data_IF_299638834890
#
_entry.id   IF_299638834890
#
_cell.length_a   1.000
_cell.length_b   1.000
_cell.length_c   1.000
_cell.angle_alpha   90.00
_cell.angle_beta   90.00
_cell.angle_gamma   90.00
#
_symmetry.space_group_name_H-M   'P 1'
#
loop_
_entity.id
_entity.type
_entity.pdbx_description
1 polymer ?
#
# COMPACT_ATOMS: atom_id res chain seq x y z
N UNK A 1 24.17 53.73 -54.40
CA UNK A 1 23.46 53.25 -53.18
C UNK A 1 23.35 51.53 -53.29
N UNK A 2 23.74 50.98 -52.37
CA UNK A 2 23.91 49.75 -52.08
C UNK A 2 23.34 49.50 -51.11
N UNK A 3 22.34 48.76 -50.88
CA UNK A 3 21.44 48.31 -49.76
C UNK A 3 21.72 47.05 -49.09
N UNK A 4 22.53 46.67 -48.28
CA UNK A 4 22.95 45.46 -47.71
C UNK A 4 21.97 45.04 -46.96
N UNK A 5 21.19 43.90 -47.24
CA UNK A 5 20.40 43.16 -46.59
C UNK A 5 20.77 42.51 -45.15
N UNK A 6 20.76 42.64 -44.02
CA UNK A 6 21.11 42.04 -43.16
C UNK A 6 20.07 40.86 -42.63
N UNK A 7 21.13 39.42 -42.95
CA UNK A 7 20.32 38.46 -42.54
C UNK A 7 20.27 37.72 -41.17
N UNK A 8 19.40 38.03 -39.91
CA UNK A 8 19.22 37.46 -39.51
C UNK A 8 18.94 36.10 -39.08
N UNK A 9 20.59 35.20 -38.98
CA UNK A 9 20.21 34.09 -38.78
C UNK A 9 19.12 33.71 -37.27
N UNK A 10 18.35 33.42 -37.36
CA UNK A 10 17.72 32.69 -35.91
C UNK A 10 18.18 31.46 -35.78
N UNK A 11 18.85 31.06 -35.18
CA UNK A 11 19.32 29.52 -34.45
C UNK A 11 18.24 29.37 -33.80
N UNK A 12 17.84 27.97 -34.23
CA UNK A 12 16.75 27.04 -33.62
C UNK A 12 17.00 27.09 -31.97
N UNK A 13 16.54 27.45 -31.06
CA UNK A 13 16.40 27.20 -29.60
C UNK A 13 16.08 25.93 -30.00
N UNK A 14 17.28 24.71 -29.67
CA UNK A 14 16.56 23.42 -29.51
C UNK A 14 16.50 23.73 -27.70
N UNK A 15 14.80 23.47 -27.44
CA UNK A 15 14.10 23.60 -26.55
C UNK A 15 14.48 21.84 -25.95
N UNK A 16 15.69 22.01 -24.87
CA UNK A 16 16.18 21.19 -23.76
C UNK A 16 14.45 20.25 -23.46
N UNK A 17 14.67 18.90 -24.00
CA UNK A 17 13.66 18.64 -23.32
C UNK A 17 13.79 18.53 -21.61
N UNK A 18 12.65 18.69 -21.03
CA UNK A 18 12.98 19.63 -19.42
C UNK A 18 13.13 18.26 -18.74
N UNK A 19 13.93 17.68 -18.36
CA UNK A 19 14.36 16.72 -17.47
C UNK A 19 13.54 16.53 -16.57
N UNK A 20 12.52 15.34 -16.53
CA UNK A 20 11.44 15.04 -15.90
C UNK A 20 11.62 13.68 -15.06
N UNK A 21 11.25 13.62 -13.57
CA UNK A 21 11.56 12.03 -13.16
C UNK A 21 10.28 11.65 -12.70
N UNK A 22 10.47 10.27 -13.37
CA UNK A 22 9.02 9.33 -13.62
C UNK A 22 8.60 8.31 -12.81
N UNK A 23 7.47 8.63 -12.06
CA UNK A 23 7.11 7.71 -11.04
C UNK A 23 6.38 6.91 -11.30
N UNK A 24 6.30 5.46 -10.54
CA UNK A 24 5.70 4.36 -10.95
C UNK A 24 4.96 4.32 -9.78
N UNK A 25 3.56 4.11 -9.87
CA UNK A 25 2.45 4.17 -9.00
C UNK A 25 0.89 3.66 -9.29
N UNK A 26 0.27 3.53 -8.26
CA UNK A 26 -1.18 2.81 -8.73
C UNK A 26 -1.60 4.22 -9.33
N UNK A 27 -2.92 4.03 -9.94
CA UNK A 27 -4.01 4.80 -10.73
C UNK A 27 -4.69 5.71 -8.87
N UNK A 28 -5.78 6.70 -10.09
CA UNK A 28 -6.56 7.00 -8.84
C UNK A 28 -5.86 8.20 -7.68
N UNK A 29 -7.00 7.91 -6.81
CA UNK A 29 -6.42 8.67 -5.47
C UNK A 29 -4.72 8.72 -4.87
N UNK A 30 -4.29 7.34 -5.16
CA UNK A 30 -3.11 6.90 -4.93
C UNK A 30 -2.04 8.13 -5.86
N UNK A 31 -2.34 7.93 -7.20
CA UNK A 31 -1.52 8.83 -7.90
C UNK A 31 -2.19 10.40 -7.45
N UNK A 32 -2.90 10.43 -7.14
CA UNK A 32 -3.40 12.06 -6.71
C UNK A 32 -2.87 12.54 -5.17
N UNK A 33 -3.01 11.43 -4.25
CA UNK A 33 -1.79 11.48 -3.46
C UNK A 33 -0.51 12.22 -3.68
N UNK A 34 0.04 11.47 -4.09
CA UNK A 34 1.58 11.32 -4.44
C UNK A 34 2.17 12.71 -5.57
N UNK A 35 0.72 12.67 -6.31
CA UNK A 35 0.86 14.29 -6.93
C UNK A 35 0.92 15.98 -6.04
N UNK A 36 -0.54 15.59 -5.31
CA UNK A 36 -0.38 16.73 -3.99
C UNK A 36 0.31 17.00 -3.44
N UNK A 37 0.75 15.57 -2.75
CA UNK A 37 1.21 16.18 -1.44
C UNK A 37 2.93 15.84 -1.70
N UNK A 38 3.54 15.57 -2.19
CA UNK A 38 4.82 15.17 -2.71
C UNK A 38 5.73 15.81 -3.76
N UNK A 39 5.21 15.54 -5.00
CA UNK A 39 5.61 16.02 -6.27
C UNK A 39 5.43 17.46 -6.51
N UNK A 40 4.61 18.18 -6.00
CA UNK A 40 4.57 19.91 -6.09
C UNK A 40 5.18 20.30 -5.34
N UNK A 41 6.02 19.87 -4.08
CA UNK A 41 7.10 20.02 -3.33
C UNK A 41 7.66 19.99 -4.11
N UNK A 42 8.32 18.61 -4.54
CA UNK A 42 9.68 17.96 -5.44
C UNK A 42 9.87 19.38 -6.20
N UNK A 43 8.57 19.78 -7.38
CA UNK A 43 8.95 20.24 -7.95
C UNK A 43 9.32 21.75 -7.54
N UNK A 44 8.45 22.02 -7.02
CA UNK A 44 8.70 23.52 -6.39
C UNK A 44 10.24 23.52 -5.81
N UNK A 45 11.06 22.91 -5.14
CA UNK A 45 12.13 22.84 -4.89
C UNK A 45 13.39 22.18 -5.93
N UNK A 46 12.95 21.59 -7.24
CA UNK A 46 13.83 21.30 -8.03
C UNK A 46 13.43 21.93 -9.45
N UNK A 47 12.43 22.51 -9.70
CA UNK A 47 12.38 22.98 -10.81
C UNK A 47 11.72 21.45 -12.01
N UNK A 48 12.17 20.15 -11.43
CA UNK A 48 12.06 19.03 -12.36
C UNK A 48 10.04 19.03 -12.26
N UNK A 49 9.58 18.71 -13.54
CA UNK A 49 8.79 17.91 -13.27
C UNK A 49 8.54 16.89 -13.18
N UNK A 50 7.10 15.96 -12.64
CA UNK A 50 6.67 14.35 -12.24
C UNK A 50 5.78 14.19 -13.81
N UNK A 51 6.33 13.28 -13.97
CA UNK A 51 5.17 11.89 -14.74
C UNK A 51 5.19 10.64 -14.37
N UNK A 52 4.34 9.95 -14.62
CA UNK A 52 3.84 9.06 -13.91
C UNK A 52 3.42 7.57 -14.99
N UNK A 53 3.53 6.47 -14.25
CA UNK A 53 3.37 5.50 -15.06
C UNK A 53 2.42 4.66 -13.89
N UNK A 54 1.05 4.35 -14.23
CA UNK A 54 0.51 3.62 -13.41
C UNK A 54 -0.72 2.56 -13.90
N UNK A 55 -0.31 1.56 -12.99
CA UNK A 55 -0.97 0.45 -12.97
C UNK A 55 -1.42 -0.60 -12.03
N UNK A 56 -1.56 -1.93 -12.35
CA UNK A 56 -1.56 -2.88 -10.97
C UNK A 56 -0.40 -3.29 -10.16
N UNK A 57 -0.24 -3.60 -9.46
CA UNK A 57 1.12 -4.07 -8.65
C UNK A 57 1.91 -4.83 -9.53
N UNK A 58 1.47 -5.78 -10.01
CA UNK A 58 2.07 -7.21 -10.48
C UNK A 58 2.23 -7.11 -12.21
N UNK A 59 1.51 -5.88 -12.49
CA UNK A 59 0.98 -5.74 -14.45
C UNK A 59 2.89 -4.63 -14.14
N UNK A 60 2.76 -3.92 -13.32
CA UNK A 60 3.81 -2.76 -13.57
C UNK A 60 5.22 -3.62 -13.12
N UNK A 61 5.27 -4.60 -12.13
CA UNK A 61 5.99 -5.59 -11.53
C UNK A 61 6.26 -6.33 -13.34
N UNK A 62 5.81 -6.92 -13.38
CA UNK A 62 6.13 -7.59 -15.33
C UNK A 62 6.38 -6.60 -16.73
N UNK A 63 5.95 -5.62 -16.41
CA UNK A 63 6.25 -4.44 -17.50
C UNK A 63 8.18 -4.44 -16.96
N UNK A 64 8.27 -4.39 -15.52
CA UNK A 64 10.28 -4.06 -15.48
C UNK A 64 10.90 -4.99 -15.42
N UNK A 65 10.02 -6.30 -15.28
CA UNK A 65 10.65 -7.45 -16.13
C UNK A 65 11.05 -7.45 -16.97
N UNK A 66 10.50 -6.97 -17.99
CA UNK A 66 10.45 -7.22 -19.85
C UNK A 66 11.23 -6.30 -20.22
N UNK A 67 11.92 -5.26 -19.53
CA UNK A 67 12.46 -3.81 -19.59
C UNK A 67 13.62 -4.23 -19.68
N UNK A 68 14.20 -5.07 -19.00
CA UNK A 68 15.82 -6.00 -18.86
C UNK A 68 16.56 -4.90 -18.11
N UNK A 69 16.47 -3.94 -17.23
CA UNK A 69 17.32 -2.89 -16.76
C UNK A 69 17.60 -1.62 -17.18
N UNK A 70 16.19 -1.51 -18.42
CA UNK A 70 16.62 -0.52 -18.90
C UNK A 70 15.10 -0.09 -18.27
N UNK A 71 14.73 0.90 -17.06
CA UNK A 71 13.45 0.73 -16.80
C UNK A 71 12.88 2.04 -17.29
N UNK A 72 11.65 1.48 -17.21
CA UNK A 72 10.38 2.82 -17.72
C UNK A 72 10.01 4.17 -16.64
N UNK A 73 10.40 3.94 -15.24
CA UNK A 73 10.96 4.59 -14.55
C UNK A 73 11.69 4.66 -13.28
N UNK A 74 11.96 5.99 -12.80
CA UNK A 74 12.77 5.94 -11.82
C UNK A 74 12.74 6.03 -10.58
N UNK A 75 11.42 6.17 -9.78
CA UNK A 75 10.68 5.65 -8.59
C UNK A 75 9.67 4.77 -8.63
N UNK A 76 9.36 3.56 -8.37
CA UNK A 76 8.21 3.07 -8.49
C UNK A 76 8.19 3.10 -6.34
N UNK A 77 6.57 3.13 -6.10
CA UNK A 77 5.65 2.67 -5.43
C UNK A 77 4.85 1.52 -5.03
N UNK A 78 5.32 0.39 -4.40
CA UNK A 78 4.90 -0.89 -4.10
C UNK A 78 4.15 -1.22 -2.88
N UNK A 79 3.78 -2.16 -2.88
CA UNK A 79 3.18 -2.89 -1.68
C UNK A 79 4.91 -3.96 -1.14
N UNK A 80 5.09 -3.79 0.15
CA UNK A 80 6.26 -4.71 0.82
C UNK A 80 6.66 -5.81 0.78
N UNK A 81 5.67 -6.70 0.00
CA UNK A 81 6.14 -8.25 -0.41
C UNK A 81 6.41 -7.92 -1.88
N UNK A 82 5.55 -7.21 -2.75
CA UNK A 82 6.03 -7.05 -4.20
C UNK A 82 7.32 -6.67 -4.42
N UNK A 83 7.75 -5.42 -3.47
CA UNK A 83 8.97 -4.79 -3.60
C UNK A 83 10.37 -5.81 -3.03
N UNK A 84 9.91 -6.47 -2.43
CA UNK A 84 10.71 -8.25 -2.01
C UNK A 84 11.09 -8.77 -3.30
N UNK A 85 9.75 -9.02 -4.54
CA UNK A 85 10.26 -9.14 -6.01
C UNK A 85 10.98 -8.77 -6.72
N UNK A 86 10.54 -7.36 -6.61
CA UNK A 86 11.69 -6.16 -7.66
C UNK A 86 12.75 -6.46 -6.99
N UNK A 87 13.21 -6.75 -5.73
CA UNK A 87 14.67 -6.77 -5.13
C UNK A 87 15.33 -8.52 -5.38
N UNK A 88 14.37 -9.23 -5.75
CA UNK A 88 14.88 -10.43 -5.77
C UNK A 88 15.15 -10.89 -7.54
N UNK A 89 14.52 -9.81 -8.22
CA UNK A 89 14.49 -9.61 -9.31
C UNK A 89 16.03 -8.66 -10.31
N UNK A 90 16.65 -7.86 -8.83
CA UNK A 90 17.42 -7.40 -9.10
C UNK A 90 17.01 -6.34 -10.00
N UNK A 91 16.10 -5.64 -9.90
CA UNK A 91 14.97 -4.62 -10.45
C UNK A 91 15.85 -3.25 -9.86
N UNK A 92 15.78 -3.03 -8.44
CA UNK A 92 16.28 -2.19 -7.54
C UNK A 92 17.63 -1.69 -7.08
N UNK A 93 18.04 -0.61 -7.25
CA UNK A 93 19.42 0.29 -6.69
C UNK A 93 19.09 -0.05 -5.14
N UNK A 94 20.50 -0.24 -4.84
CA UNK A 94 20.65 -0.49 -3.51
C UNK A 94 20.80 0.95 -2.83
N UNK A 95 19.55 1.44 -1.58
CA UNK A 95 19.31 2.78 -1.19
C UNK A 95 20.55 3.45 -0.20
N UNK A 96 21.16 4.35 -0.86
CA UNK A 96 22.30 5.02 0.13
C UNK A 96 21.16 5.88 1.40
N UNK A 97 20.86 5.38 2.37
CA UNK A 97 20.24 6.46 3.47
C UNK A 97 20.97 7.33 3.65
N UNK A 98 22.10 7.91 3.50
CA UNK A 98 22.81 9.12 3.68
C UNK A 98 22.31 9.79 2.97
N UNK A 99 21.54 9.77 1.77
CA UNK A 99 21.56 10.75 0.98
C UNK A 99 19.91 10.87 1.26
N UNK A 100 19.25 10.28 2.19
CA UNK A 100 17.88 10.46 2.59
C UNK A 100 17.60 10.95 4.05
N UNK A 101 18.07 12.25 4.69
CA UNK A 101 18.53 12.85 5.97
C UNK A 101 16.72 12.23 6.98
N UNK A 102 15.76 12.31 6.44
CA UNK A 102 14.60 11.98 6.94
C UNK A 102 14.62 10.18 7.28
N UNK A 103 15.10 9.58 6.57
CA UNK A 103 15.03 8.11 7.28
C UNK A 103 15.97 8.27 8.44
N UNK A 104 16.57 8.73 9.00
CA UNK A 104 16.85 8.69 10.43
C UNK A 104 15.73 8.50 10.98
N UNK A 105 14.53 9.04 10.86
CA UNK A 105 12.89 9.00 11.73
C UNK A 105 12.48 7.74 11.27
N UNK A 106 13.00 7.02 10.58
CA UNK A 106 11.72 5.34 10.21
C UNK A 106 11.66 4.46 11.35
N UNK A 107 10.30 4.91 11.41
CA UNK A 107 9.96 3.28 12.27
C UNK A 107 10.63 1.89 11.65
N UNK A 108 10.40 1.51 12.87
CA UNK A 108 11.28 -0.54 12.59
C UNK A 108 10.66 -0.75 11.67
N UNK A 109 9.35 -1.01 11.47
CA UNK A 109 8.32 -1.57 10.85
C UNK A 109 8.73 -0.69 9.49
N UNK A 110 9.12 0.31 8.82
CA UNK A 110 9.38 0.97 7.53
C UNK A 110 10.82 0.29 6.88
N UNK A 111 11.92 -0.21 7.94
CA UNK A 111 13.06 -0.51 7.36
C UNK A 111 13.22 -1.71 6.74
N UNK A 112 12.61 -2.27 5.41
CA UNK A 112 12.09 -3.33 4.79
C UNK A 112 13.20 -4.44 4.24
N UNK A 113 13.88 -3.50 3.55
CA UNK A 113 14.97 -3.93 2.71
C UNK A 113 16.54 -3.00 2.46
N UNK A 114 17.60 -3.01 2.04
CA UNK A 114 18.25 -2.28 1.57
C UNK A 114 18.19 -1.69 0.28
N UNK A 115 16.97 -2.09 -0.67
CA UNK A 115 16.26 -1.69 -1.61
C UNK A 115 15.55 -0.86 -1.35
N UNK A 116 14.25 -1.07 -0.63
CA UNK A 116 13.43 -0.31 -0.43
C UNK A 116 12.49 0.08 1.46
N UNK A 117 11.75 0.89 1.11
CA UNK A 117 11.91 1.36 2.74
C UNK A 117 10.33 2.11 2.50
N UNK A 118 9.63 1.76 3.85
CA UNK A 118 8.22 2.05 4.00
C UNK A 118 7.90 3.61 4.00
N UNK A 119 6.60 4.52 3.09
CA UNK A 119 6.57 5.17 2.86
C UNK A 119 4.89 5.67 3.71
N UNK A 120 4.04 4.56 3.65
CA UNK A 120 2.84 4.65 4.48
C UNK A 120 2.34 3.25 5.01
N UNK A 121 1.64 3.31 5.78
CA UNK A 121 0.75 2.09 6.68
C UNK A 121 -0.59 1.95 6.98
N UNK A 122 -0.93 1.00 6.51
CA UNK A 122 -2.55 0.66 6.46
C UNK A 122 -2.64 -1.04 7.38
N UNK A 123 -3.68 -0.87 7.37
CA UNK A 123 -4.12 -2.50 7.99
C UNK A 123 -5.38 -3.18 7.09
N UNK A 124 -5.56 -4.72 7.24
CA UNK A 124 -6.92 -5.03 6.60
C UNK A 124 -6.92 -5.97 8.15
N UNK A 125 -8.75 -5.52 7.92
CA UNK A 125 -9.08 -5.87 9.33
C UNK A 125 -10.77 -6.17 9.31
N UNK A 126 -11.21 -6.68 10.30
CA UNK A 126 -12.78 -6.72 10.11
C UNK A 126 -13.37 -5.39 9.74
N UNK A 127 -14.18 -4.99 8.69
CA UNK A 127 -15.25 -3.59 8.61
C UNK A 127 -16.80 -4.60 8.17
N UNK A 128 -17.84 -3.57 8.90
CA UNK A 128 -18.95 -4.45 9.05
C UNK A 128 -20.20 -3.08 8.93
N UNK A 129 -21.16 -3.01 8.47
CA UNK A 129 -22.21 -2.60 8.44
C UNK A 129 -22.81 -2.72 10.11
N UNK A 130 -22.96 -1.26 10.42
CA UNK A 130 -23.54 -0.88 12.18
C UNK A 130 -25.08 -1.62 11.88
N UNK A 131 -25.43 -0.88 11.19
CA UNK A 131 -27.22 -0.70 10.19
C UNK A 131 -27.91 -2.07 10.10
N UNK A 132 -26.82 -2.84 9.03
CA UNK A 132 -27.20 -4.15 8.53
C UNK A 132 -26.90 -5.65 10.04
N UNK A 133 -26.00 -5.30 10.54
CA UNK A 133 -25.58 -6.18 11.70
C UNK A 133 -25.38 -5.51 13.27
N UNK A 134 -26.47 -5.53 13.33
CA UNK A 134 -27.05 -4.94 14.56
C UNK A 134 -26.82 -5.84 15.91
N UNK A 135 -26.75 -7.57 15.90
CA UNK A 135 -26.75 -8.25 16.73
C UNK A 135 -25.58 -8.95 16.93
N UNK A 136 -24.51 -8.49 16.71
CA UNK A 136 -23.09 -9.20 16.42
C UNK A 136 -22.05 -7.96 16.98
N UNK A 137 -21.39 -8.46 18.07
CA UNK A 137 -19.89 -7.71 17.87
C UNK A 137 -19.15 -8.61 17.56
N UNK A 138 -17.99 -7.76 17.28
CA UNK A 138 -16.32 -8.46 17.02
C UNK A 138 -15.65 -8.00 17.80
N UNK A 139 -14.80 -8.79 18.17
CA UNK A 139 -13.34 -8.44 19.00
C UNK A 139 -12.36 -9.51 18.71
N UNK A 140 -12.88 -10.38 18.21
CA UNK A 140 -11.45 -11.33 17.76
C UNK A 140 -11.46 -11.46 16.12
N UNK A 141 -10.67 -11.55 15.50
CA UNK A 141 -10.62 -12.63 14.16
C UNK A 141 -11.82 -14.05 13.74
N UNK A 142 -11.96 -14.70 15.19
CA UNK A 142 -12.54 -15.89 14.96
C UNK A 142 -13.94 -15.56 15.44
N UNK A 143 -14.49 -14.16 15.16
CA UNK A 143 -15.79 -13.97 15.48
C UNK A 143 -16.32 -14.05 13.36
N UNK A 144 -15.68 -14.23 12.60
CA UNK A 144 -16.00 -14.20 11.53
C UNK A 144 -16.13 -15.54 10.95
N UNK A 145 -16.21 -16.41 12.08
CA UNK A 145 -16.49 -18.03 11.97
C UNK A 145 -18.10 -18.04 12.51
N UNK A 146 -18.73 -17.03 12.99
CA UNK A 146 -19.92 -17.48 13.83
C UNK A 146 -21.17 -17.94 12.52
N UNK A 147 -21.81 -18.72 12.74
CA UNK A 147 -23.12 -19.25 11.95
C UNK A 147 -23.84 -17.95 11.17
N UNK A 148 -23.67 -17.02 12.11
CA UNK A 148 -24.83 -15.93 11.86
C UNK A 148 -24.50 -14.86 11.03
N UNK A 149 -23.19 -15.47 10.37
CA UNK A 149 -22.33 -14.43 9.47
C UNK A 149 -22.76 -15.97 7.85
N UNK A 150 -23.29 -16.56 7.54
CA UNK A 150 -23.41 -17.05 6.46
C UNK A 150 -24.03 -16.32 5.25
N UNK A 151 -23.39 -16.41 4.21
CA UNK A 151 -23.09 -15.69 2.94
C UNK A 151 -23.44 -14.42 3.07
N UNK A 152 -22.44 -13.87 4.29
CA UNK A 152 -22.66 -12.01 4.54
C UNK A 152 -21.10 -11.67 4.54
N UNK A 153 -20.25 -12.27 4.29
CA UNK A 153 -18.75 -11.81 3.97
C UNK A 153 -18.16 -11.79 2.79
N UNK A 154 -17.03 -10.73 3.01
CA UNK A 154 -16.39 -10.72 1.49
C UNK A 154 -14.75 -10.61 2.16
N UNK A 155 -14.03 -10.76 1.34
CA UNK A 155 -12.56 -10.75 1.74
C UNK A 155 -11.73 -10.95 0.11
N UNK A 156 -10.70 -9.82 0.23
CA UNK A 156 -9.69 -9.81 -1.13
C UNK A 156 -9.61 -11.12 -1.81
N UNK A 157 -9.22 -11.55 -2.94
CA UNK A 157 -9.49 -12.36 -3.54
C UNK A 157 -7.69 -12.14 -4.66
N UNK A 158 -7.08 -11.33 -4.32
CA UNK A 158 -5.74 -10.48 -4.67
C UNK A 158 -4.96 -11.29 -4.23
N UNK A 159 -4.90 -11.12 -2.46
CA UNK A 159 -4.19 -11.19 -1.33
C UNK A 159 -4.70 -12.22 -0.61
N UNK A 160 -4.73 -12.93 -0.42
CA UNK A 160 -5.20 -13.78 1.27
C UNK A 160 -4.47 -13.94 1.72
N UNK A 161 -3.04 -13.46 1.53
CA UNK A 161 -2.50 -13.70 2.79
C UNK A 161 -3.03 -13.28 4.44
N UNK A 162 -4.36 -12.54 4.44
CA UNK A 162 -4.16 -11.75 5.80
C UNK A 162 -5.41 -12.84 6.23
N UNK A 163 -6.55 -13.76 5.63
CA UNK A 163 -7.28 -14.86 5.98
C UNK A 163 -6.11 -16.04 6.42
N UNK A 164 -5.55 -16.44 5.42
CA UNK A 164 -4.35 -17.26 5.48
C UNK A 164 -3.65 -17.34 6.81
N UNK A 165 -3.08 -16.33 7.38
CA UNK A 165 -2.61 -16.14 8.38
C UNK A 165 -2.95 -15.93 9.46
N UNK A 166 -3.88 -15.47 9.49
CA UNK A 166 -4.73 -15.17 10.51
C UNK A 166 -5.57 -16.12 10.85
N UNK A 167 -5.99 -17.44 10.13
CA UNK A 167 -6.35 -18.75 10.41
C UNK A 167 -5.27 -19.71 11.19
N UNK A 168 -4.42 -19.55 10.85
CA UNK A 168 -2.65 -20.11 10.98
C UNK A 168 -2.73 -19.55 12.73
N UNK A 169 -2.75 -18.05 12.92
CA UNK A 169 -2.54 -18.17 14.32
C UNK A 169 -3.95 -18.56 15.38
N UNK A 170 -4.85 -18.31 14.59
CA UNK A 170 -6.28 -19.12 15.03
C UNK A 170 -6.01 -20.59 15.54
N UNK A 171 -5.23 -21.07 15.00
CA UNK A 171 -4.85 -22.73 15.05
C UNK A 171 -3.62 -22.76 15.91
N UNK A 172 -2.87 -22.07 16.39
CA UNK A 172 -1.27 -21.79 17.43
C UNK A 172 -0.43 -22.19 16.11
N UNK A 173 -0.64 -21.64 15.23
CA UNK A 173 0.66 -21.26 13.91
C UNK A 173 0.84 -19.80 13.92
N UNK A 174 1.28 -19.64 12.95
CA UNK A 174 1.84 -18.43 12.15
C UNK A 174 2.31 -18.56 11.12
N UNK A 175 2.77 -17.42 10.19
CA UNK A 175 2.74 -17.48 8.40
C UNK A 175 3.67 -18.25 8.01
N UNK A 176 4.81 -18.56 8.92
CA UNK A 176 5.87 -19.51 8.59
C UNK A 176 5.27 -21.26 8.78
N UNK A 177 4.00 -21.15 9.74
CA UNK A 177 3.39 -22.71 9.80
C UNK A 177 1.77 -22.70 9.31
N UNK A 178 1.55 -22.02 8.47
CA UNK A 178 -0.10 -21.60 7.67
C UNK A 178 -0.67 -22.35 7.28
N UNK A 179 0.26 -24.03 6.76
CA UNK A 179 -0.53 -25.06 6.74
C UNK A 179 -2.12 -25.52 8.30
N UNK A 180 -1.38 -24.81 9.21
CA UNK A 180 -2.07 -25.49 10.18
C UNK A 180 -3.59 -24.72 10.56
N UNK A 181 -3.43 -23.50 9.72
CA UNK A 181 -4.71 -22.87 9.82
C UNK A 181 -5.20 -23.30 8.66
N UNK A 182 -5.33 -24.38 7.67
CA UNK A 182 -5.84 -24.65 6.25
C UNK A 182 -7.50 -25.37 7.06
N UNK A 183 -7.54 -26.10 7.56
CA UNK A 183 -8.62 -26.40 8.08
C UNK A 183 -9.52 -25.53 8.90
N UNK A 184 -9.24 -24.60 9.15
CA UNK A 184 -9.83 -23.73 10.09
C UNK A 184 -10.22 -22.57 8.92
N UNK A 185 -9.74 -22.42 8.04
CA UNK A 185 -9.70 -21.89 6.95
C UNK A 185 -11.34 -22.02 5.91
N UNK A 186 -11.45 -23.40 5.79
CA UNK A 186 -11.97 -24.21 5.09
C UNK A 186 -13.16 -24.05 5.62
N UNK A 187 -13.47 -24.15 6.76
CA UNK A 187 -14.85 -23.88 8.00
C UNK A 187 -15.23 -22.55 7.86
N UNK A 188 -14.71 -21.39 7.10
CA UNK A 188 -15.26 -20.36 6.42
C UNK A 188 -16.00 -19.61 5.88
N UNK A 189 -15.68 -21.10 4.47
CA UNK A 189 -16.33 -21.18 3.26
C UNK A 189 -17.78 -20.81 3.61
N UNK A 190 -18.46 -21.52 4.14
CA UNK A 190 -20.35 -21.01 3.89
C UNK A 190 -20.54 -19.43 4.42
N UNK A 191 -19.68 -18.69 5.31
CA UNK A 191 -19.33 -17.13 5.21
C UNK A 191 -19.54 -16.03 3.90
N UNK A 192 -18.82 -16.78 3.30
CA UNK A 192 -18.73 -15.72 2.14
C UNK A 192 -19.71 -16.06 1.13
N UNK A 193 -19.84 -14.60 0.81
CA UNK A 193 -20.65 -14.43 -0.19
C UNK A 193 -20.32 -13.84 -1.16
N UNK A 194 -18.85 -12.58 -1.21
CA UNK A 194 -18.18 -12.71 -2.88
C UNK A 194 -16.97 -12.49 -2.62
N UNK A 195 -15.88 -12.70 -3.69
CA UNK A 195 -14.40 -12.28 -2.84
C UNK A 195 -14.53 -10.85 -3.99
N UNK A 196 -13.70 -9.97 -3.61
CA UNK A 196 -13.01 -8.54 -4.35
C UNK A 196 -12.12 -8.10 -5.09
N UNK A 197 -12.17 -8.16 -6.16
CA UNK A 197 -10.81 -8.24 -6.93
C UNK A 197 -9.93 -6.82 -6.79
N UNK A 198 -10.65 -5.57 -6.27
CA UNK A 198 -10.00 -4.27 -5.98
C UNK A 198 -10.99 -3.74 -5.25
N UNK A 199 -9.97 -2.37 -5.00
CA UNK A 199 -10.18 -1.31 -3.82
C UNK A 199 -11.98 -0.75 -3.95
N UNK A 200 -12.44 -0.77 -5.36
CA UNK A 200 -13.73 0.07 -5.78
C UNK A 200 -14.75 -1.15 -6.01
N UNK A 201 -14.66 -2.52 -6.01
CA UNK A 201 -15.44 -3.28 -5.85
C UNK A 201 -15.71 -3.91 -4.06
N UNK A 202 -14.47 -3.64 -3.47
CA UNK A 202 -14.57 -3.94 -1.83
C UNK A 202 -15.67 -2.66 -1.46
N UNK A 203 -15.48 -1.75 -1.84
CA UNK A 203 -16.26 -0.34 -1.13
C UNK A 203 -18.15 -0.58 -2.10
N UNK A 204 -18.17 -0.97 -3.34
CA UNK A 204 -19.21 -1.06 -3.96
C UNK A 204 -20.25 -2.18 -3.02
N UNK A 205 -19.64 -3.03 -2.47
CA UNK A 205 -20.40 -4.67 -2.28
C UNK A 205 -20.47 -4.33 -0.69
N UNK A 206 -19.61 -3.15 0.06
CA UNK A 206 -19.99 -2.92 1.21
C UNK A 206 -20.86 -1.69 1.23
N UNK A 207 -21.06 -1.03 0.60
CA UNK A 207 -21.94 0.65 0.69
C UNK A 207 -23.22 -0.10 0.34
N UNK A 208 -23.67 -1.11 -1.05
CA UNK A 208 -24.98 -1.29 -1.21
C UNK A 208 -25.75 -2.92 -0.45
N UNK A 209 -24.41 -2.64 0.63
CA UNK A 209 -24.77 -3.69 1.87
C UNK A 209 -24.85 -5.44 1.44
N UNK A 210 -24.71 -5.70 -0.14
CA UNK A 210 -24.56 -6.72 -0.42
C UNK A 210 -23.30 -7.99 0.44
N UNK A 211 -22.33 -7.07 0.62
CA UNK A 211 -21.48 -8.14 1.64
C UNK A 211 -20.90 -7.12 2.88
N UNK A 212 -21.99 -7.18 4.13
CA UNK A 212 -22.33 -6.18 5.17
C UNK A 212 -21.12 -6.45 6.26
N UNK A 213 -20.33 -7.60 5.95
CA UNK A 213 -19.27 -8.04 6.69
C UNK A 213 -17.92 -8.20 5.82
N UNK A 214 -16.77 -7.70 6.24
CA UNK A 214 -15.66 -7.95 4.89
C UNK A 214 -14.14 -7.69 6.02
N UNK A 215 -13.61 -8.65 5.07
CA UNK A 215 -11.81 -8.47 5.44
C UNK A 215 -11.97 -6.79 4.46
N UNK A 216 -11.65 -5.78 5.25
CA UNK A 216 -11.20 -4.63 4.41
C UNK A 216 -10.17 -3.91 4.74
N UNK A 217 -9.00 -3.85 3.98
CA UNK A 217 -8.53 -2.33 3.96
C UNK A 217 -8.79 -1.44 4.54
N UNK A 218 -8.04 -0.60 6.08
CA UNK A 218 -8.93 0.22 6.51
C UNK A 218 -9.02 2.08 6.04
N UNK A 219 -8.10 2.25 5.58
CA UNK A 219 -8.15 3.23 4.59
C UNK A 219 -9.76 3.33 3.54
N UNK A 220 -9.92 2.40 3.14
CA UNK A 220 -11.78 2.26 2.25
C UNK A 220 -12.37 2.32 2.94
N UNK A 221 -12.31 1.60 3.95
CA UNK A 221 -13.74 1.89 5.42
C UNK A 221 -13.36 3.40 6.17
N UNK A 222 -12.33 4.22 6.35
CA UNK A 222 -12.45 5.44 6.70
C UNK A 222 -13.05 6.03 5.48
N UNK A 223 -12.89 6.19 4.06
CA UNK A 223 -13.03 6.52 2.75
C UNK A 223 -14.70 6.69 2.99
N UNK A 224 -15.17 5.42 3.52
CA UNK A 224 -16.67 5.08 3.01
C UNK A 224 -17.57 5.93 4.13
N UNK A 225 -17.27 5.56 5.19
CA UNK A 225 -17.49 6.42 7.05
C UNK A 225 -17.80 7.83 6.36
N UNK A 226 -16.17 8.22 5.70
CA UNK A 226 -16.62 9.81 5.25
C UNK A 226 -17.54 10.23 4.27
N UNK A 227 -18.13 9.06 3.55
CA UNK A 227 -18.86 9.22 2.38
C UNK A 227 -20.54 9.23 3.17
N UNK A 228 -20.80 8.76 4.38
CA UNK A 228 -22.22 8.36 4.98
C UNK A 228 -22.21 7.39 5.26
N UNK A 229 -21.53 6.18 4.88
CA UNK A 229 -22.00 5.15 5.25
C UNK A 229 -21.21 4.37 6.40
N UNK A 230 -22.60 3.75 7.10
CA UNK A 230 -22.52 3.15 8.68
C UNK A 230 -21.27 2.37 8.74
N UNK A 231 -20.31 2.16 8.37
CA UNK A 231 -19.15 1.52 8.35
C UNK A 231 -18.35 1.32 10.28
N UNK A 232 -17.93 0.34 10.55
CA UNK A 232 -17.69 0.12 11.74
C UNK A 232 -15.74 -0.63 11.77
N UNK A 233 -14.61 -0.38 11.88
CA UNK A 233 -13.73 -1.04 11.86
C UNK A 233 -13.44 -1.45 13.19
N UNK A 234 -12.89 -2.88 13.17
CA UNK A 234 -12.40 -3.04 14.73
C UNK A 234 -10.78 -3.98 14.43
N UNK A 235 -10.24 -3.56 15.63
CA UNK A 235 -9.03 -4.35 15.78
C UNK A 235 -9.19 -5.41 16.64
N UNK A 236 -8.82 -6.36 16.04
CA UNK A 236 -9.26 -7.72 16.82
C UNK A 236 -8.09 -7.99 17.98
N UNK A 237 -8.19 -8.55 18.84
CA UNK A 237 -7.48 -8.69 19.77
C UNK A 237 -6.02 -9.20 19.80
N UNK A 238 -6.23 -10.37 18.68
CA UNK A 238 -5.01 -10.95 18.09
C UNK A 238 -3.96 -9.78 16.93
N UNK A 239 -4.89 -8.58 16.82
CA UNK A 239 -4.31 -7.42 15.76
C UNK A 239 -4.90 -7.71 14.53
N UNK A 240 -4.67 -6.67 13.81
CA UNK A 240 -4.90 -6.09 12.29
C UNK A 240 -3.57 -6.69 11.55
N UNK A 241 -4.09 -6.90 10.29
CA UNK A 241 -2.68 -7.59 9.31
C UNK A 241 -2.18 -6.22 8.93
N UNK A 242 -1.16 -6.00 9.09
CA UNK A 242 -0.43 -4.66 8.72
C UNK A 242 0.17 -4.69 6.69
N UNK A 243 -0.44 -3.73 6.47
CA UNK A 243 0.47 -3.54 4.97
C UNK A 243 1.03 -2.23 5.36
N UNK A 244 2.42 -2.22 4.19
CA UNK A 244 2.70 -1.26 4.28
C UNK A 244 3.26 -1.00 2.54
N UNK A 245 3.01 0.50 2.49
CA UNK A 245 3.59 0.97 0.81
C UNK A 245 5.01 1.29 0.99
N UNK A 246 6.02 1.03 0.14
CA UNK A 246 7.49 1.25 -0.17
C UNK A 246 7.36 2.13 -1.02
N UNK A 247 8.91 3.19 -1.07
CA UNK A 247 9.29 3.34 -2.64
C UNK A 247 10.99 2.75 -2.48
N UNK A 248 11.22 2.91 -3.87
CA UNK A 248 12.47 2.29 -4.18
C UNK A 248 12.87 3.11 -5.68
N UNK A 249 14.12 2.86 -5.57
CA UNK A 249 14.92 3.69 -6.70
C UNK A 249 14.82 2.29 -8.46
N UNK A 250 14.80 2.92 -9.28
CA UNK A 250 14.61 1.24 -9.97
C UNK A 250 16.22 1.39 -10.35
N UNK A 251 16.68 0.23 -10.81
CA UNK A 251 18.00 -0.09 -10.87
C UNK A 251 18.32 0.73 -12.33
N UNK A 252 19.35 1.29 -12.98
CA UNK A 252 19.74 1.74 -14.15
C UNK A 252 18.82 3.36 -14.38
N UNK A 253 17.79 3.90 -13.63
CA UNK A 253 18.17 5.19 -13.49
C UNK A 253 18.77 6.06 -13.78
N UNK A 254 18.98 7.23 -14.45
CA UNK A 254 19.80 7.92 -14.84
C UNK A 254 19.88 9.47 -14.00
N UNK A 255 18.54 9.36 -13.22
CA UNK A 255 18.36 10.57 -12.03
C UNK A 255 18.06 9.87 -11.02
N UNK A 256 19.27 9.17 -10.29
CA UNK A 256 19.22 9.10 -8.75
C UNK A 256 19.25 9.72 -7.64
N UNK A 257 20.13 10.97 -7.85
CA UNK A 257 20.08 12.22 -6.80
C UNK A 257 18.48 13.03 -7.02
N UNK A 258 17.78 13.04 -8.04
CA UNK A 258 16.86 13.51 -8.09
C UNK A 258 15.73 12.27 -7.19
N UNK A 259 15.12 11.45 -7.16
CA UNK A 259 14.85 9.89 -6.65
C UNK A 259 15.08 10.39 -5.15
N UNK A 260 16.63 10.53 -4.84
CA UNK A 260 16.93 10.53 -3.32
C UNK A 260 16.30 11.86 -2.82
N UNK A 261 15.86 12.97 -3.61
CA UNK A 261 15.43 14.37 -3.15
C UNK A 261 13.70 13.67 -2.78
N UNK A 262 13.48 13.38 -4.16
CA UNK A 262 12.01 13.11 -3.89
C UNK A 262 11.36 12.08 -2.75
N UNK A 263 11.94 10.71 -2.52
CA UNK A 263 12.24 9.65 -0.95
C UNK A 263 12.28 10.83 -0.15
N UNK A 264 13.06 11.75 -0.14
CA UNK A 264 13.54 12.29 1.32
C UNK A 264 12.38 13.24 1.68
N UNK A 265 11.83 13.99 0.35
CA UNK A 265 10.14 14.56 0.64
C UNK A 265 9.12 13.79 1.56
N UNK A 266 9.03 12.20 0.47
CA UNK A 266 8.02 11.46 0.76
C UNK A 266 8.30 11.25 2.15
N UNK A 267 9.44 11.30 3.25
CA UNK A 267 9.41 10.72 4.60
C UNK A 267 9.74 12.03 5.19
N UNK A 268 9.48 13.29 4.50
CA UNK A 268 9.08 14.60 5.57
C UNK A 268 7.86 14.23 6.40
N UNK A 269 8.20 15.10 7.88
CA UNK A 269 6.89 14.59 9.43
C UNK A 269 6.35 15.24 8.58
N UNK A 270 6.23 16.27 7.94
CA UNK A 270 4.83 17.11 7.68
C UNK A 270 4.20 16.29 6.51
N UNK A 271 5.10 15.76 5.44
CA UNK A 271 4.12 15.37 4.04
C UNK A 271 3.62 13.71 4.87
N UNK A 272 4.48 13.65 5.86
CA UNK A 272 4.16 11.72 6.20
C UNK A 272 2.72 12.22 7.35
N UNK A 273 2.62 13.63 7.89
CA UNK A 273 1.37 13.95 8.45
C UNK A 273 -0.06 14.13 7.63
N UNK A 274 0.65 14.88 6.55
CA UNK A 274 -0.83 15.33 5.39
C UNK A 274 -1.06 14.04 4.80
N UNK A 275 -0.28 13.23 4.74
CA UNK A 275 -0.79 11.59 3.82
C UNK A 275 -1.48 11.05 4.51
N UNK A 276 -0.93 10.87 5.90
CA UNK A 276 -1.64 10.25 7.18
C UNK A 276 -3.26 10.65 7.04
N UNK A 277 -3.42 12.09 6.95
CA UNK A 277 -4.38 12.48 7.10
C UNK A 277 -5.54 12.39 5.85
N UNK A 278 -4.96 12.29 4.74
CA UNK A 278 -5.64 12.26 3.05
C UNK A 278 -5.90 11.06 3.06
N UNK A 279 -5.41 9.85 3.41
CA UNK A 279 -5.41 8.25 3.75
C UNK A 279 -5.73 7.50 4.77
N UNK A 280 -6.14 8.68 5.56
CA UNK A 280 -6.35 7.44 7.18
C UNK A 280 -5.41 6.68 7.61
N UNK A 281 -3.87 6.67 6.96
CA UNK A 281 -3.13 5.49 7.34
C UNK A 281 -2.18 6.15 8.54
N UNK A 282 -1.17 4.91 8.23
CA UNK A 282 -0.49 5.23 9.68
C UNK A 282 1.25 5.80 8.64
N UNK A 283 1.82 6.39 9.27
CA UNK A 283 3.29 7.32 9.15
C UNK A 283 4.27 6.81 9.70
N UNK A 284 5.06 6.64 8.70
CA UNK A 284 6.37 4.95 9.20
C UNK A 284 7.67 6.04 9.60
N UNK A 285 7.35 7.76 9.71
CA UNK A 285 8.51 8.40 10.64
C UNK A 285 8.08 8.57 12.11
N UNK A 286 9.27 8.41 12.94
CA UNK A 286 8.35 9.01 14.54
C UNK A 286 8.18 10.44 15.09
N UNK A 287 8.44 11.29 13.72
CA UNK A 287 8.30 12.73 14.11
C UNK A 287 7.07 13.29 13.30
N UNK A 288 6.36 12.26 12.59
CA UNK A 288 5.19 13.09 12.29
C UNK A 288 3.89 13.58 13.31
N UNK A 289 3.52 14.04 13.26
CA UNK A 289 2.23 15.24 14.03
C UNK A 289 1.49 14.83 13.46
N UNK A 290 0.72 13.77 13.70
CA UNK A 290 -0.60 13.34 13.40
C UNK A 290 -1.61 13.92 13.95
N UNK A 291 -2.62 14.54 12.66
CA UNK A 291 -4.21 15.07 13.25
C UNK A 291 -4.27 14.24 14.61
N UNK A 292 -4.89 14.63 15.52
CA UNK A 292 -5.13 13.81 17.16
C UNK A 292 -6.77 13.11 16.00
N UNK A 293 -7.79 13.85 15.47
CA UNK A 293 -8.55 12.83 14.96
C UNK A 293 -8.06 11.79 13.79
N UNK A 294 -7.63 12.14 13.23
CA UNK A 294 -6.81 11.04 12.14
C UNK A 294 -6.22 9.87 13.34
N UNK A 295 -5.33 10.24 14.39
CA UNK A 295 -4.60 9.31 15.42
C UNK A 295 -5.62 8.33 16.01
N UNK A 296 -6.18 8.52 15.95
CA UNK A 296 -7.79 7.55 16.78
C UNK A 296 -8.70 6.81 16.17
N UNK A 297 -8.10 7.13 15.39
CA UNK A 297 -9.04 6.03 13.91
C UNK A 297 -8.65 4.94 14.10
N UNK A 298 -9.39 3.48 13.71
CA UNK A 298 -8.73 2.51 13.94
C UNK A 298 -8.02 1.88 13.05
N UNK A 299 -6.53 1.30 13.49
CA UNK A 299 -6.00 1.43 12.36
C UNK A 299 -4.98 2.13 12.02
N UNK A 300 -5.19 3.42 12.34
CA UNK A 300 -3.83 4.35 12.03
C UNK A 300 -2.75 4.06 13.70
N UNK A 301 -2.08 3.44 13.50
CA UNK A 301 -1.09 3.60 14.29
C UNK A 301 0.17 4.57 14.47
N UNK A 302 0.45 5.20 15.38
CA UNK A 302 1.51 6.28 15.52
C UNK A 302 2.02 6.41 16.73
N UNK A 303 2.07 5.20 17.31
CA UNK A 303 2.68 4.66 18.83
C UNK A 303 3.46 3.48 18.21
N UNK A 304 4.74 3.14 18.83
CA UNK A 304 5.39 2.07 19.37
C UNK A 304 4.46 1.62 19.56
N UNK A 305 3.71 1.14 20.47
CA UNK A 305 2.78 0.61 21.35
C UNK A 305 1.90 -0.17 20.55
N UNK A 306 1.07 0.62 19.84
CA UNK A 306 0.44 0.07 18.65
C UNK A 306 0.97 -1.05 17.80
N UNK A 307 1.62 -0.62 16.82
CA UNK A 307 2.58 -1.48 16.48
C UNK A 307 3.02 -2.79 17.04
N UNK A 308 2.90 -2.77 18.44
CA UNK A 308 3.44 -3.92 19.18
C UNK A 308 2.20 -4.70 19.23
N UNK A 309 0.60 -3.58 19.86
CA UNK A 309 0.08 -4.96 20.21
C UNK A 309 -0.90 -5.04 19.43
N UNK A 310 -1.40 -4.37 18.29
CA UNK A 310 -2.18 -4.26 17.47
C UNK A 310 -2.55 -4.91 15.86
N UNK A 311 -0.65 -4.48 15.68
CA UNK A 311 -0.60 -5.04 14.30
C UNK A 311 0.23 -6.96 14.27
N UNK A 312 -0.87 -7.29 13.12
CA UNK A 312 -0.41 -8.89 12.79
C UNK A 312 0.80 -8.15 11.70
N UNK A 313 2.07 -8.06 11.98
CA UNK A 313 3.32 -8.24 10.84
C UNK A 313 3.63 -9.80 10.46
N UNK A 314 3.60 -9.72 9.19
CA UNK A 314 3.72 -10.77 8.16
C UNK A 314 5.08 -10.38 7.85
N UNK A 315 6.35 -11.16 7.79
CA UNK A 315 7.19 -11.56 7.27
C UNK A 315 7.50 -11.01 5.67
N UNK A 316 8.19 -9.79 5.39
CA UNK A 316 7.86 -9.27 3.75
C UNK A 316 8.11 -10.41 3.06
N UNK A 317 9.60 -10.92 3.45
CA UNK A 317 9.88 -11.43 2.28
C UNK A 317 9.66 -12.98 2.34
N UNK A 318 9.15 -13.49 3.79
CA UNK A 318 8.34 -14.81 3.30
C UNK A 318 6.94 -14.98 2.58
N UNK A 319 6.22 -13.49 3.10
CA UNK A 319 5.34 -13.34 2.21
C UNK A 319 5.24 -13.52 0.30
N UNK A 320 6.45 -12.58 0.07
CA UNK A 320 6.77 -12.60 -0.99
C UNK A 320 6.95 -13.87 -1.58
N UNK A 321 7.66 -14.75 -0.73
CA UNK A 321 8.15 -15.86 -1.58
C UNK A 321 6.84 -16.89 -1.48
N UNK A 322 5.90 -16.93 -0.37
CA UNK A 322 4.98 -17.46 -0.24
C UNK A 322 3.20 -16.99 -1.80
N UNK A 323 3.69 -15.72 -1.46
CA UNK A 323 2.39 -15.16 -2.69
C UNK A 323 1.71 -16.18 -3.25
N UNK A 324 2.58 -16.75 -4.31
CA UNK A 324 1.83 -17.37 -4.95
C UNK A 324 1.40 -18.75 -5.02
N UNK A 325 2.00 -19.81 -3.87
CA UNK A 325 1.62 -20.79 -3.14
C UNK A 325 0.09 -20.39 -2.66
N UNK A 326 0.10 -19.22 -1.78
CA UNK A 326 -1.04 -19.02 -1.15
C UNK A 326 -2.07 -18.04 -1.66
N UNK A 327 -2.25 -18.05 -2.90
CA UNK A 327 -3.14 -17.86 -3.63
C UNK A 327 -3.55 -19.19 -4.58
N UNK A 328 -2.96 -19.76 -5.31
CA UNK A 328 -3.13 -20.76 -5.87
C UNK A 328 -3.83 -21.91 -4.93
N UNK A 329 -3.57 -22.01 -3.58
CA UNK A 329 -3.96 -22.79 -2.41
C UNK A 329 -5.61 -22.49 -2.09
N UNK A 330 -5.71 -20.86 -2.54
CA UNK A 330 -6.60 -19.94 -2.08
C UNK A 330 -8.05 -20.42 -2.75
N UNK A 331 -7.24 -20.13 -3.97
CA UNK A 331 -8.70 -20.18 -5.01
C UNK A 331 -9.03 -21.67 -5.16
N UNK A 332 -8.30 -22.78 -4.73
CA UNK A 332 -8.39 -24.04 -5.55
C UNK A 332 -9.65 -24.83 -4.09
N UNK A 333 -9.13 -24.10 -2.83
CA UNK A 333 -9.66 -24.86 -1.69
C UNK A 333 -10.98 -23.76 -1.16
N UNK A 334 -10.75 -22.46 -1.43
CA UNK A 334 -11.82 -21.69 -0.50
C UNK A 334 -12.72 -20.93 -1.72
N UNK A 335 -12.10 -20.06 -2.93
CA UNK A 335 -12.94 -19.46 -3.96
C UNK A 335 -14.02 -20.56 -4.74
N UNK A 336 -13.72 -22.02 -4.96
CA UNK A 336 -14.26 -22.46 -5.78
C UNK A 336 -15.30 -23.70 -5.07
#
# INVERSE_FOLDING_TARGET
>A
MALGALVLLLAPLKAAAQDKLVVSVWGGSWRDMVDNIIAKRFTAQTGVPVEYITGGTIDRLNKERLAKGNPESDITFTTSHVGWLYANDGLYEKLDLAKVPNAANLIEQAKISPYHIGTWGYVYTIGYRTDLIKDETFASWADLWKPTLKGKLAAPDFDPSHLIVVSAILSGGDAATWEKGQAKLKELKPNFKAFYSNDANSQQLIANGETPVQVILSMNAHYMAGEGVPIRLVIPKEGAVLGIDTVAIMKGSKKADLAYKFINIALDPQVQAEVAKFKKGSPMVTNAKVDPDIAKLPGVFTTPEQWKTQAIIIDHKLRAEKTAEWRKWFAENIMN
#
